data_IF_457413335799
#
_entry.id   IF_457413335799
#
_cell.length_a   1.000
_cell.length_b   1.000
_cell.length_c   1.000
_cell.angle_alpha   90.00
_cell.angle_beta   90.00
_cell.angle_gamma   90.00
#
_symmetry.space_group_name_H-M   'P 1'
#
loop_
_entity.id
_entity.type
_entity.pdbx_description
1 polymer ?
#
# COMPACT_ATOMS: atom_id res chain seq x y z
N UNK A 1 -6.52 0.01 16.10
CA UNK A 1 -5.72 0.62 15.03
C UNK A 1 -4.89 0.06 13.68
N UNK A 2 -5.57 -0.02 12.86
CA UNK A 2 -4.70 -0.87 11.88
C UNK A 2 -3.81 -0.28 11.04
N UNK A 3 -3.11 -1.17 10.19
CA UNK A 3 -1.86 -1.31 9.29
C UNK A 3 -2.80 -1.40 7.89
N UNK A 4 -2.19 -0.20 6.92
CA UNK A 4 -2.37 -0.30 5.50
C UNK A 4 -1.06 -0.63 4.41
N UNK A 5 -0.35 -1.55 4.11
CA UNK A 5 0.20 -1.42 3.11
C UNK A 5 0.11 -1.10 1.84
N UNK A 6 1.35 -0.49 1.54
CA UNK A 6 1.62 0.11 0.30
C UNK A 6 2.14 -0.62 -0.70
N UNK A 7 2.39 -0.96 -1.90
CA UNK A 7 2.78 -1.43 -2.82
C UNK A 7 4.01 -1.88 -3.25
N UNK A 8 5.05 -0.73 -2.47
CA UNK A 8 6.48 -1.70 -2.19
C UNK A 8 7.01 -2.46 -1.06
N UNK A 9 5.58 -2.67 0.37
CA UNK A 9 5.56 -3.27 1.22
C UNK A 9 5.24 -4.90 0.37
N UNK A 10 3.93 -4.44 -0.74
CA UNK A 10 3.16 -5.61 -1.05
C UNK A 10 4.22 -6.65 -2.19
N UNK A 11 5.08 -5.68 -2.67
CA UNK A 11 6.00 -6.05 -3.49
C UNK A 11 7.17 -6.92 -2.88
N UNK A 12 7.55 -6.31 -1.52
CA UNK A 12 8.49 -7.03 -1.18
C UNK A 12 8.06 -8.19 -0.26
N UNK A 13 7.03 -8.40 -0.23
CA UNK A 13 6.22 -9.43 0.26
C UNK A 13 5.63 -10.87 -0.62
N UNK A 14 6.14 -10.23 -1.70
CA UNK A 14 5.66 -11.63 -2.79
C UNK A 14 7.27 -11.70 -3.97
N UNK A 15 8.72 -11.26 -2.99
CA UNK A 15 9.56 -11.92 -3.17
C UNK A 15 9.58 -13.48 -2.62
N UNK A 16 10.90 -14.46 -3.81
CA UNK A 16 11.24 -15.41 -3.08
C UNK A 16 12.07 -15.50 -2.07
N UNK A 17 12.78 -14.15 -1.97
CA UNK A 17 13.72 -13.91 -0.98
C UNK A 17 13.21 -12.31 0.10
N UNK A 18 12.40 -11.98 0.68
CA UNK A 18 11.84 -10.83 1.45
C UNK A 18 13.11 -10.08 2.23
N UNK A 19 12.94 -9.03 2.31
CA UNK A 19 14.14 -8.26 3.29
C UNK A 19 13.51 -9.06 5.05
N UNK A 20 13.96 -9.47 5.31
CA UNK A 20 14.06 -10.07 7.15
C UNK A 20 13.62 -9.32 8.21
N UNK A 21 14.06 -7.81 7.65
CA UNK A 21 13.50 -7.26 8.78
C UNK A 21 11.76 -6.86 8.28
N UNK A 22 11.68 -6.59 6.97
CA UNK A 22 10.26 -6.46 6.51
C UNK A 22 9.05 -7.39 7.16
N UNK A 23 10.05 -9.29 6.81
CA UNK A 23 8.89 -10.25 6.92
C UNK A 23 8.72 -10.52 8.86
N UNK A 24 9.40 -9.86 9.45
CA UNK A 24 9.65 -10.07 11.06
C UNK A 24 9.04 -8.87 11.40
N UNK A 25 8.72 -7.67 11.10
CA UNK A 25 7.83 -6.82 11.34
C UNK A 25 6.60 -7.15 10.98
N UNK A 26 6.15 -7.72 9.85
CA UNK A 26 4.83 -8.42 9.28
C UNK A 26 4.56 -9.46 10.16
N UNK A 27 4.89 -10.56 10.38
CA UNK A 27 4.89 -11.50 11.54
C UNK A 27 4.44 -11.09 12.70
N UNK A 28 4.89 -10.22 13.40
CA UNK A 28 4.59 -9.38 14.79
C UNK A 28 3.62 -8.15 14.60
N UNK A 29 2.96 -7.91 13.67
CA UNK A 29 1.30 -7.40 13.69
C UNK A 29 0.32 -8.68 13.79
N UNK A 30 -0.78 -8.10 14.96
CA UNK A 30 -1.66 -9.38 14.18
C UNK A 30 -2.74 -8.91 13.53
N UNK A 31 -2.66 -10.14 13.07
CA UNK A 31 -3.43 -10.47 11.70
C UNK A 31 -4.78 -9.62 11.33
N UNK A 32 -5.83 -9.42 11.93
CA UNK A 32 -6.56 -8.80 11.65
C UNK A 32 -7.05 -7.44 11.89
N UNK A 33 -5.31 -6.41 12.27
CA UNK A 33 -4.59 -5.57 12.10
C UNK A 33 -4.61 -5.03 10.66
N UNK A 34 -4.03 -5.94 10.08
CA UNK A 34 -2.70 -5.36 8.78
C UNK A 34 -4.42 -5.51 7.26
N UNK A 35 -4.43 -4.43 6.37
CA UNK A 35 -4.76 -4.57 5.44
C UNK A 35 -3.98 -3.63 4.00
N UNK A 36 -4.57 -4.44 2.72
CA UNK A 36 -3.76 -3.82 1.73
C UNK A 36 -4.37 -2.52 1.26
N UNK A 37 -4.14 -1.71 0.37
CA UNK A 37 -4.79 -0.56 -0.01
C UNK A 37 -5.50 -1.04 -1.79
N UNK A 38 -6.37 -0.96 -2.13
CA UNK A 38 -6.71 -1.40 -3.61
C UNK A 38 -6.09 -0.35 -4.74
N UNK A 39 -5.55 0.71 -4.33
CA UNK A 39 -5.04 1.21 -4.80
C UNK A 39 -3.10 0.54 -5.37
N UNK A 40 -2.60 0.27 -3.86
CA UNK A 40 -1.61 -0.79 -4.23
C UNK A 40 -1.85 -2.05 -5.00
N UNK A 41 -2.71 -2.60 -4.65
CA UNK A 41 -3.63 -3.78 -5.65
C UNK A 41 -3.30 -3.39 -7.17
N UNK A 42 -3.74 -2.59 -7.34
CA UNK A 42 -4.12 -2.22 -8.56
C UNK A 42 -2.92 -1.85 -9.40
N UNK A 43 -1.65 -0.83 -8.71
CA UNK A 43 -0.16 -0.94 -8.78
C UNK A 43 0.49 -1.76 -9.23
N UNK A 44 0.51 -3.12 -8.25
CA UNK A 44 1.09 -4.18 -8.59
C UNK A 44 0.27 -5.25 -9.91
N UNK A 45 -1.15 -5.14 -9.58
CA UNK A 45 -1.53 -5.89 -10.82
C UNK A 45 -0.75 -5.16 -12.30
N UNK A 46 -1.32 -3.92 -12.46
CA UNK A 46 -0.91 -3.45 -13.57
C UNK A 46 1.20 -3.28 -13.74
N UNK A 47 1.72 -3.46 -12.83
CA UNK A 47 3.24 -4.06 -13.14
C UNK A 47 3.60 -5.02 -13.20
N UNK A 48 2.64 -6.25 -13.31
CA UNK A 48 2.70 -7.65 -13.98
C UNK A 48 2.04 -7.56 -15.35
N UNK A 49 0.96 -6.93 -15.15
CA UNK A 49 0.02 -7.36 -16.19
C UNK A 49 0.89 -6.41 -17.66
N UNK A 50 1.40 -5.79 -17.24
CA UNK A 50 2.73 -5.15 -18.44
C UNK A 50 3.91 -6.32 -19.05
N UNK A 51 4.37 -7.60 -18.49
CA UNK A 51 5.15 -8.53 -18.84
C UNK A 51 4.09 -9.13 -19.58
N UNK A 52 5.14 -9.45 -20.44
CA UNK A 52 5.06 -10.79 -21.86
C UNK A 52 4.05 -11.85 -21.13
N UNK A 53 3.12 -12.58 -22.41
CA UNK A 53 2.70 -13.73 -21.44
C UNK A 53 3.39 -14.90 -21.41
N UNK A 54 3.25 -15.88 -20.15
CA UNK A 54 4.26 -16.92 -20.19
C UNK A 54 4.09 -16.93 -18.71
N UNK A 55 4.51 -18.18 -18.33
CA UNK A 55 4.98 -18.71 -16.87
C UNK A 55 4.81 -17.69 -15.92
N UNK A 56 6.06 -16.93 -16.02
CA UNK A 56 6.39 -15.60 -15.31
C UNK A 56 5.23 -14.76 -14.73
N UNK A 57 4.38 -13.82 -15.78
CA UNK A 57 3.52 -13.38 -15.14
C UNK A 57 2.32 -14.20 -14.94
N UNK A 58 1.81 -15.47 -14.85
CA UNK A 58 1.04 -16.11 -14.23
C UNK A 58 1.37 -16.44 -12.96
N UNK A 59 2.74 -16.69 -12.58
CA UNK A 59 2.53 -16.86 -11.36
C UNK A 59 2.45 -16.37 -10.47
N UNK A 60 2.98 -14.69 -10.73
CA UNK A 60 3.24 -13.44 -10.23
C UNK A 60 1.44 -12.87 -9.89
N UNK A 61 0.52 -13.43 -10.78
CA UNK A 61 -0.59 -13.22 -10.75
C UNK A 61 -1.29 -13.96 -9.63
N UNK A 62 -1.17 -15.26 -9.59
CA UNK A 62 -1.72 -16.51 -8.59
C UNK A 62 -0.95 -15.97 -7.69
N UNK A 63 0.31 -15.42 -7.06
CA UNK A 63 1.13 -14.56 -6.19
C UNK A 63 0.23 -13.52 -5.64
N UNK A 64 -0.12 -12.83 -6.30
CA UNK A 64 -1.12 -11.64 -5.79
C UNK A 64 -2.46 -11.95 -5.24
N UNK A 65 -3.06 -13.10 -6.11
CA UNK A 65 -4.27 -13.57 -5.43
C UNK A 65 -4.17 -14.21 -4.44
N UNK A 66 -3.15 -15.24 -3.91
CA UNK A 66 -2.80 -15.68 -2.81
C UNK A 66 -2.53 -14.44 -1.74
N UNK A 67 -2.35 -13.47 -1.85
CA UNK A 67 -1.66 -12.75 -1.12
C UNK A 67 -2.74 -12.03 -0.33
N UNK A 68 -3.78 -11.08 -1.37
CA UNK A 68 -4.99 -10.87 -1.07
C UNK A 68 -5.78 -12.03 -0.11
N UNK A 69 -6.57 -12.84 -1.02
CA UNK A 69 -7.39 -13.90 -0.43
C UNK A 69 -6.86 -14.78 0.66
N UNK A 70 -5.99 -15.25 1.02
CA UNK A 70 -5.00 -15.94 2.07
C UNK A 70 -4.34 -15.22 2.97
N UNK A 71 -3.80 -14.38 2.47
CA UNK A 71 -2.12 -13.80 3.82
C UNK A 71 -3.22 -12.21 4.09
N UNK A 72 -4.04 -11.17 3.63
CA UNK A 72 -4.65 -10.72 3.89
C UNK A 72 -6.31 -10.66 4.31
N UNK A 73 -6.61 -11.67 3.64
CA UNK A 73 -8.11 -12.24 3.66
C UNK A 73 -8.70 -11.58 3.44
N UNK A 74 -9.13 -11.34 2.64
CA UNK A 74 -9.66 -10.01 1.74
C UNK A 74 -9.69 -8.62 2.50
N UNK A 75 -8.95 -8.47 3.48
CA UNK A 75 -8.71 -7.01 4.05
C UNK A 75 -8.41 -6.14 3.02
N UNK A 76 -8.80 -5.74 2.38
CA UNK A 76 -8.69 -4.23 1.63
C UNK A 76 -9.14 -3.25 1.94
N UNK A 77 -8.32 -1.99 1.74
CA UNK A 77 -9.09 -1.05 2.12
C UNK A 77 -9.26 0.11 1.01
N UNK A 78 -10.37 0.02 1.04
CA UNK A 78 -11.18 0.69 -0.51
C UNK A 78 -10.97 2.01 -0.62
N UNK A 79 -10.40 2.93 -1.88
CA UNK A 79 -10.70 3.92 -2.27
C UNK A 79 -12.15 4.34 -2.03
N UNK A 80 -13.39 4.43 -1.14
CA UNK A 80 -14.44 4.21 -1.25
C UNK A 80 -14.59 6.37 -1.35
N UNK A 81 -16.28 7.21 -1.45
CA UNK A 81 -16.94 8.11 -1.83
C UNK A 81 -15.64 9.46 -0.32
N UNK A 82 -15.48 8.60 0.44
CA UNK A 82 -15.33 9.19 2.03
C UNK A 82 -13.63 9.80 1.47
N UNK A 83 -12.81 8.45 1.22
CA UNK A 83 -11.56 9.04 0.86
C UNK A 83 -11.21 9.25 -0.66
N UNK A 84 -11.88 9.16 -1.46
CA UNK A 84 -11.79 10.08 -2.43
C UNK A 84 -11.93 11.70 -2.42
N UNK A 85 -12.92 12.02 -1.68
CA UNK A 85 -12.78 13.31 -1.52
C UNK A 85 -11.95 14.25 -0.17
N UNK A 86 -11.83 12.89 0.21
CA UNK A 86 -10.44 13.48 1.44
C UNK A 86 -9.10 13.53 0.34
N UNK A 87 -8.93 12.79 -0.39
CA UNK A 87 -8.04 12.72 -1.80
C UNK A 87 -7.73 14.39 -2.27
N UNK A 88 -8.99 15.02 -2.90
CA UNK A 88 -8.89 16.03 -3.44
C UNK A 88 -8.64 16.99 -2.74
N UNK A 89 -9.24 17.14 -1.58
CA UNK A 89 -9.17 18.22 -0.79
C UNK A 89 -7.13 18.02 -0.76
N UNK A 90 -6.49 16.68 0.01
CA UNK A 90 -5.40 16.46 0.33
C UNK A 90 -4.73 17.01 -1.14
N UNK A 91 -4.38 16.43 -2.22
CA UNK A 91 -4.03 17.41 -3.27
C UNK A 91 -3.96 18.49 -3.60
N UNK A 92 -4.81 18.86 -3.28
CA UNK A 92 -5.28 20.44 -3.47
C UNK A 92 -4.23 21.27 -2.40
N UNK A 93 -4.39 21.00 -1.48
CA UNK A 93 -3.40 21.73 -0.03
C UNK A 93 -1.56 21.34 -0.03
N UNK A 94 -1.89 19.83 -0.73
CA UNK A 94 -0.11 19.68 -1.03
C UNK A 94 0.66 20.53 -2.49
N UNK A 95 -0.62 20.58 -3.46
CA UNK A 95 0.50 21.64 -4.47
C UNK A 95 0.40 23.04 -3.96
N UNK A 96 -0.69 23.71 -3.07
CA UNK A 96 -0.60 24.96 -2.53
C UNK A 96 0.44 24.70 -1.88
N UNK A 97 1.28 23.81 -1.39
CA UNK A 97 2.33 23.90 -0.51
C UNK A 97 3.52 23.92 -1.57
N UNK A 98 3.60 23.93 -3.20
CA UNK A 98 4.24 23.46 -4.11
C UNK A 98 4.71 21.58 -3.24
N UNK A 99 4.42 21.26 -2.96
CA UNK A 99 4.85 19.60 -2.91
C UNK A 99 3.64 18.91 -3.77
N UNK A 100 4.94 18.38 -4.94
CA UNK A 100 4.15 16.97 -5.49
C UNK A 100 4.09 15.70 -5.21
N UNK A 101 2.96 15.00 -5.27
CA UNK A 101 3.48 13.48 -4.90
C UNK A 101 2.52 13.02 -5.94
N UNK A 102 2.56 11.54 -6.17
CA UNK A 102 1.74 10.88 -7.49
C UNK A 102 0.23 10.97 -6.65
N UNK A 103 -0.92 10.66 -7.80
CA UNK A 103 -2.29 10.51 -7.67
C UNK A 103 -2.48 9.41 -6.59
N UNK A 104 -1.93 8.32 -6.61
CA UNK A 104 -1.94 6.78 -6.08
C UNK A 104 -1.52 6.50 -4.87
N UNK A 105 -0.29 7.82 -3.96
CA UNK A 105 0.55 8.61 -2.89
C UNK A 105 -0.89 8.94 -2.40
N UNK A 106 -1.76 10.04 -3.02
CA UNK A 106 -2.74 10.89 -2.26
C UNK A 106 -3.79 10.04 -2.12
N UNK A 107 -3.98 8.84 -2.87
CA UNK A 107 -5.33 8.44 -3.03
C UNK A 107 -5.09 7.47 -1.13
N UNK A 108 -3.91 6.64 -1.63
CA UNK A 108 -3.29 5.66 -0.46
C UNK A 108 -3.44 6.87 1.11
N UNK A 109 -2.93 7.98 1.35
CA UNK A 109 -2.75 8.67 2.32
C UNK A 109 -4.13 9.71 2.96
N UNK A 110 -4.58 9.21 1.69
CA UNK A 110 -6.07 9.73 2.02
C UNK A 110 -6.94 8.88 2.50
N UNK A 111 -6.82 7.58 2.41
CA UNK A 111 -7.68 6.52 2.88
C UNK A 111 -6.83 5.77 4.00
N UNK A 112 -5.78 6.23 4.71
CA UNK A 112 -5.38 5.80 6.00
C UNK A 112 -5.93 7.09 6.86
N UNK A 113 -5.79 8.21 6.82
CA UNK A 113 -6.52 8.93 7.03
C UNK A 113 -7.76 9.15 7.50
N UNK A 114 -8.75 8.89 6.69
CA UNK A 114 -10.46 8.69 6.97
C UNK A 114 -10.53 7.39 7.29
N UNK A 115 -9.76 6.01 7.70
CA UNK A 115 -10.06 5.12 8.94
C UNK A 115 -9.24 5.24 9.49
N UNK A 116 -8.14 6.47 9.89
CA UNK A 116 -7.57 5.93 10.88
C UNK A 116 -6.08 5.22 11.22
N UNK A 117 -6.16 4.53 10.23
CA UNK A 117 -5.31 3.30 9.96
C UNK A 117 -3.60 4.08 9.49
N UNK A 118 -2.35 3.11 9.91
CA UNK A 118 -1.11 3.87 9.66
C UNK A 118 -0.84 3.62 8.34
N UNK A 119 0.06 3.70 7.49
CA UNK A 119 0.72 3.47 6.66
C UNK A 119 2.22 2.63 6.40
N UNK A 120 2.01 1.63 6.27
CA UNK A 120 3.22 1.08 5.84
C UNK A 120 3.97 0.91 4.66
N UNK A 121 4.98 2.03 4.41
CA UNK A 121 5.80 1.97 2.95
C UNK A 121 7.11 2.67 3.52
N UNK A 122 8.02 2.08 2.36
CA UNK A 122 9.30 2.71 2.37
C UNK A 122 9.83 4.17 1.80
N UNK A 123 8.21 4.28 1.13
CA UNK A 123 8.10 5.88 0.49
C UNK A 123 8.35 6.79 1.41
N UNK A 124 8.78 7.05 2.34
CA UNK A 124 8.36 7.77 3.80
C UNK A 124 8.68 9.62 3.31
N UNK A 125 9.18 9.50 2.16
CA UNK A 125 9.35 11.58 1.79
C UNK A 125 8.01 11.70 1.13
N UNK A 126 7.34 10.92 0.40
CA UNK A 126 6.22 11.02 0.00
C UNK A 126 5.25 11.10 1.00
N UNK A 127 4.94 10.82 2.36
CA UNK A 127 3.88 10.51 2.93
C UNK A 127 4.22 12.06 4.16
N UNK A 128 5.49 12.11 4.36
CA UNK A 128 5.49 12.74 5.38
C UNK A 128 4.87 14.45 5.46
N UNK A 129 4.11 14.85 4.18
CA UNK A 129 3.64 16.15 4.10
C UNK A 129 1.96 15.87 3.76
N UNK A 130 1.63 14.67 4.21
CA UNK A 130 0.14 14.19 3.54
C UNK A 130 -0.98 14.40 5.43
N UNK A 131 0.17 14.33 5.98
CA UNK A 131 -0.67 14.07 7.62
C UNK A 131 -0.90 12.69 8.11
N UNK A 132 -0.52 11.69 7.44
CA UNK A 132 -1.04 10.43 7.77
C UNK A 132 -0.04 9.90 8.42
N UNK A 133 -0.03 9.21 9.45
CA UNK A 133 1.22 8.25 10.46
C UNK A 133 1.70 6.96 9.11
N UNK A 134 2.77 6.82 9.25
CA UNK A 134 3.56 5.97 8.92
C UNK A 134 4.70 5.48 9.41
N UNK A 135 5.35 4.17 8.66
CA UNK A 135 6.03 2.60 9.40
C UNK A 135 7.00 2.40 8.07
N UNK A 136 8.30 2.22 8.24
CA UNK A 136 8.77 1.84 7.39
C UNK A 136 9.48 0.75 7.98
N UNK A 137 8.97 -0.53 7.50
CA UNK A 137 9.51 -1.63 7.79
C UNK A 137 10.89 -2.48 7.65
N UNK A 138 11.91 -1.35 6.83
CA UNK A 138 13.00 -1.49 6.43
C UNK A 138 13.77 -0.95 7.81
N UNK A 139 13.48 -0.59 9.18
CA UNK A 139 13.84 0.08 10.00
C UNK A 139 14.20 1.60 10.63
N UNK A 140 12.92 2.02 9.46
CA UNK A 140 12.53 3.40 10.69
C UNK A 140 10.77 3.80 10.88
#
# INVERSE_FOLDING_TARGET
MGVIVDSNVVSELMRSEPDAGVLAWFDGLPEDEVWISAVAIGEVVYGVSRLDDGKRKTALLSRIDILVNEVFRGRCAALDAAAGYRAGVLNAELEKRGIEIGLADVQIAATCLVRGDVLATRNVKHFKHTGVEWINPWGE
#
